data_IF_885745044548
#
_entry.id   IF_885745044548
#
_cell.length_a   1.000
_cell.length_b   1.000
_cell.length_c   1.000
_cell.angle_alpha   90.00
_cell.angle_beta   90.00
_cell.angle_gamma   90.00
#
_symmetry.space_group_name_H-M   'P 1'
#
loop_
_entity.id
_entity.type
_entity.pdbx_description
1 polymer ?
#
# COMPACT_ATOMS: atom_id res chain seq x y z
N UNK A 1 1.60 3.32 32.25
CA UNK A 1 3.21 3.41 31.92
C UNK A 1 2.89 4.25 30.37
N UNK A 2 3.48 5.30 30.23
CA UNK A 2 3.47 5.75 28.59
C UNK A 2 4.14 5.41 27.63
N UNK A 3 4.77 4.12 27.98
CA UNK A 3 5.27 3.28 26.96
C UNK A 3 4.87 2.25 26.59
N UNK A 4 3.89 1.63 27.72
CA UNK A 4 2.82 0.84 27.47
C UNK A 4 2.16 1.35 26.70
N UNK A 5 1.09 2.72 26.62
CA UNK A 5 0.13 3.04 26.24
C UNK A 5 0.47 3.55 25.00
N UNK A 6 2.01 3.93 24.76
CA UNK A 6 2.37 4.27 23.13
C UNK A 6 2.61 2.79 22.18
N UNK A 7 3.22 2.06 23.25
CA UNK A 7 3.45 0.62 21.84
C UNK A 7 1.98 -0.14 21.83
N UNK A 8 1.24 -0.04 22.78
CA UNK A 8 -0.12 -0.25 22.36
C UNK A 8 -1.18 0.42 21.43
N UNK A 9 -1.13 1.62 21.46
CA UNK A 9 -1.60 2.39 20.16
C UNK A 9 -0.64 2.20 19.18
N UNK A 10 0.33 1.72 18.74
CA UNK A 10 0.91 1.36 17.42
C UNK A 10 0.36 0.37 17.01
N UNK A 11 0.07 -0.37 17.77
CA UNK A 11 -0.75 -2.12 17.30
C UNK A 11 -1.73 -1.70 16.93
N UNK A 12 -2.33 -1.31 17.54
CA UNK A 12 -3.85 -0.69 17.39
C UNK A 12 -4.48 0.10 15.99
N UNK A 13 -3.30 1.06 15.52
CA UNK A 13 -3.62 1.89 14.75
C UNK A 13 -3.22 1.38 13.55
N UNK A 14 -2.18 0.29 13.69
CA UNK A 14 -1.66 -0.40 12.78
C UNK A 14 -2.72 -1.51 12.30
N UNK A 15 -3.42 -1.67 12.91
CA UNK A 15 -4.30 -3.17 12.93
C UNK A 15 -5.61 -2.72 12.16
N UNK A 16 -6.02 -0.99 12.65
CA UNK A 16 -7.00 -0.35 11.96
C UNK A 16 -6.75 0.01 10.63
N UNK A 17 -5.74 0.41 10.38
CA UNK A 17 -4.86 1.15 9.15
C UNK A 17 -4.93 0.18 8.10
N UNK A 18 -4.14 -1.45 8.77
CA UNK A 18 -4.00 -2.48 7.86
C UNK A 18 -5.74 -3.12 7.46
N UNK A 19 -6.35 -3.01 8.53
CA UNK A 19 -7.97 -3.69 8.15
C UNK A 19 -8.48 -2.87 6.85
N UNK A 20 -8.74 -1.45 6.88
CA UNK A 20 -9.03 -0.60 6.33
C UNK A 20 -8.56 -0.52 4.55
N UNK A 21 -6.98 -0.73 4.78
CA UNK A 21 -6.18 -0.79 3.36
C UNK A 21 -7.26 -2.11 2.65
N UNK A 22 -6.60 -3.10 3.60
CA UNK A 22 -7.61 -4.25 3.25
C UNK A 22 -9.15 -4.17 2.48
N UNK A 23 -9.93 -3.87 3.23
CA UNK A 23 -10.86 -3.10 2.90
C UNK A 23 -11.35 -2.38 1.28
N UNK A 24 -10.65 -1.58 1.11
CA UNK A 24 -10.58 -1.54 -0.30
C UNK A 24 -9.94 -1.75 -1.20
N UNK A 25 -8.93 -2.82 -1.01
CA UNK A 25 -8.50 -3.67 -2.02
C UNK A 25 -9.59 -4.63 -2.83
N UNK A 26 -10.52 -5.07 -1.26
CA UNK A 26 -11.43 -6.09 -2.00
C UNK A 26 -12.43 -5.80 -2.55
N UNK A 27 -12.89 -4.29 -2.56
CA UNK A 27 -13.91 -3.98 -3.24
C UNK A 27 -14.44 -4.39 -4.51
N UNK A 28 -15.28 -4.95 -4.99
CA UNK A 28 -15.55 -5.66 -6.41
C UNK A 28 -14.53 -4.70 -7.75
N UNK A 29 -15.36 -3.50 -7.60
CA UNK A 29 -14.53 -2.75 -9.06
C UNK A 29 -12.85 -2.46 -8.45
N UNK A 30 -12.30 -3.05 -7.26
CA UNK A 30 -10.77 -3.22 -7.24
C UNK A 30 -10.00 -4.74 -8.15
N UNK A 31 -11.04 -5.35 -7.62
CA UNK A 31 -10.44 -7.16 -7.56
C UNK A 31 -10.78 -6.94 -9.08
N UNK A 32 -11.24 -5.99 -9.82
CA UNK A 32 -11.14 -6.58 -11.40
C UNK A 32 -10.69 -5.79 -12.08
N UNK A 33 -9.59 -4.98 -11.57
CA UNK A 33 -8.51 -4.20 -11.97
C UNK A 33 -7.26 -5.24 -12.16
N UNK A 34 -6.36 -4.56 -12.87
CA UNK A 34 -4.78 -5.00 -13.37
C UNK A 34 -3.78 -5.99 -11.79
N UNK A 35 -3.74 -6.93 -11.11
CA UNK A 35 -3.15 -7.32 -10.15
C UNK A 35 -1.63 -5.97 -10.54
N UNK A 36 -1.39 -5.93 -9.09
CA UNK A 36 -0.19 -4.66 -9.45
C UNK A 36 1.10 -5.41 -9.72
N UNK A 37 1.54 -6.63 -9.68
CA UNK A 37 2.33 -7.38 -10.12
C UNK A 37 2.58 -7.72 -11.55
N UNK A 38 1.72 -7.37 -12.20
CA UNK A 38 1.50 -7.02 -13.83
C UNK A 38 1.40 -5.47 -14.17
N UNK A 39 1.63 -5.02 -13.59
CA UNK A 39 1.78 -2.93 -13.67
C UNK A 39 2.85 -2.93 -13.57
N UNK A 40 3.51 -1.56 -14.50
CA UNK A 40 4.80 -1.07 -14.72
C UNK A 40 5.13 -0.18 -13.56
N UNK A 41 6.02 0.01 -12.61
CA UNK A 41 6.84 0.99 -11.33
C UNK A 41 6.12 1.94 -12.11
N UNK A 42 6.32 2.42 -12.73
CA UNK A 42 6.38 3.84 -13.45
C UNK A 42 4.34 4.15 -12.97
N UNK A 43 3.51 3.31 -13.78
CA UNK A 43 2.18 3.17 -13.44
C UNK A 43 2.08 3.25 -12.08
N UNK A 44 2.24 2.63 -11.34
CA UNK A 44 2.23 2.61 -9.71
C UNK A 44 2.59 3.97 -8.75
N UNK A 45 3.65 4.26 -9.53
CA UNK A 45 4.22 5.71 -9.05
C UNK A 45 3.26 6.89 -9.66
N UNK A 46 3.16 6.63 -10.44
CA UNK A 46 2.07 7.78 -11.17
C UNK A 46 0.40 7.65 -10.32
N UNK A 47 0.09 6.69 -10.26
CA UNK A 47 -1.20 7.02 -9.41
C UNK A 47 -0.97 6.79 -7.73
N UNK A 48 0.02 6.70 -7.40
CA UNK A 48 0.45 7.25 -5.85
C UNK A 48 0.48 8.08 -5.88
N UNK A 49 1.51 9.51 -7.03
CA UNK A 49 1.52 10.59 -6.99
C UNK A 49 0.14 11.28 -7.05
N UNK A 50 -0.64 10.23 -7.65
CA UNK A 50 -1.94 11.66 -8.40
C UNK A 50 -2.52 11.22 -6.50
N UNK A 51 -2.59 9.94 -6.21
CA UNK A 51 -3.75 10.17 -5.01
C UNK A 51 -2.79 11.52 -3.92
N UNK A 52 -1.60 11.05 -3.82
CA UNK A 52 -1.42 12.14 -3.07
C UNK A 52 -1.85 13.53 -3.11
N UNK A 53 -2.01 14.16 -4.33
CA UNK A 53 -2.34 15.46 -4.75
C UNK A 53 -3.67 15.60 -4.53
N UNK A 54 -4.48 14.80 -5.06
CA UNK A 54 -6.09 14.73 -4.41
C UNK A 54 -6.49 14.57 -2.94
N UNK A 55 -5.26 13.80 -2.16
CA UNK A 55 -5.55 14.20 -0.74
C UNK A 55 -4.96 15.49 -0.57
N UNK A 56 -4.35 16.23 -0.83
CA UNK A 56 -3.75 17.95 -0.98
C UNK A 56 -4.97 18.98 -1.45
N UNK A 57 -5.68 18.81 -2.32
CA UNK A 57 -6.85 18.76 -2.56
C UNK A 57 -8.17 18.56 -1.64
N UNK A 58 -8.17 18.07 -1.10
CA UNK A 58 -9.48 17.18 -0.13
C UNK A 58 -10.43 18.28 0.51
N UNK A 59 -11.22 18.79 0.78
CA UNK A 59 -11.88 19.37 2.21
C UNK A 59 -12.69 18.49 2.64
N UNK A 60 -12.95 17.14 2.34
CA UNK A 60 -13.71 16.53 3.32
C UNK A 60 -12.97 15.68 3.93
N UNK A 61 -12.92 15.26 5.21
CA UNK A 61 -11.74 14.32 6.07
C UNK A 61 -12.33 13.01 5.44
N UNK A 62 -13.00 12.57 5.23
CA UNK A 62 -13.86 11.65 4.56
C UNK A 62 -13.01 10.67 3.40
N UNK A 63 -13.12 11.75 2.38
CA UNK A 63 -12.31 11.45 1.55
C UNK A 63 -10.77 11.66 1.58
N UNK A 64 -10.14 12.60 2.63
CA UNK A 64 -9.19 13.02 2.79
C UNK A 64 -8.35 11.23 3.15
N UNK A 65 -8.75 10.64 3.75
CA UNK A 65 -9.26 9.60 4.65
C UNK A 65 -8.99 8.18 3.48
N UNK A 66 -9.28 8.01 2.91
CA UNK A 66 -9.74 7.26 1.16
C UNK A 66 -8.60 7.44 0.63
N UNK A 67 -8.11 8.78 0.08
CA UNK A 67 -6.95 8.91 -0.43
C UNK A 67 -5.58 8.88 0.37
N UNK A 68 -5.60 8.72 1.55
CA UNK A 68 -4.61 8.58 2.09
C UNK A 68 -3.91 6.99 2.19
N UNK A 69 -5.76 6.25 2.36
CA UNK A 69 -5.75 4.57 2.39
C UNK A 69 -5.05 3.99 0.80
N UNK A 70 -5.19 4.83 -0.10
CA UNK A 70 -4.83 4.53 -1.48
C UNK A 70 -3.22 4.71 -1.59
N UNK A 71 -2.86 5.71 -1.28
CA UNK A 71 -1.22 5.84 -1.16
C UNK A 71 -0.96 4.79 -0.58
N UNK A 72 -0.75 4.36 0.45
CA UNK A 72 -0.32 3.32 1.38
C UNK A 72 -0.96 2.00 1.00
N UNK A 73 -2.23 1.77 -0.30
CA UNK A 73 -1.94 0.27 -0.86
C UNK A 73 -0.47 0.77 -1.73
N UNK A 74 -0.53 2.17 -2.62
CA UNK A 74 0.18 1.76 -3.77
C UNK A 74 1.19 2.00 -3.53
N UNK A 75 1.78 2.50 -2.29
CA UNK A 75 3.50 2.17 -1.54
C UNK A 75 3.21 0.26 -1.28
N UNK A 76 2.70 -0.02 -0.51
CA UNK A 76 2.52 -1.50 -0.16
C UNK A 76 2.82 -1.97 -1.41
N UNK A 77 2.39 -2.08 -2.23
CA UNK A 77 2.18 -2.36 -4.16
C UNK A 77 3.73 -2.38 -4.68
N UNK A 78 4.14 -1.32 -4.57
CA UNK A 78 5.61 -1.17 -4.56
C UNK A 78 6.81 -1.38 -3.93
N UNK A 79 6.52 -1.70 -2.89
CA UNK A 79 7.38 -2.73 -1.57
C UNK A 79 7.39 -3.95 -1.88
N UNK A 80 5.74 -4.55 -2.22
CA UNK A 80 5.92 -5.79 -2.67
C UNK A 80 6.94 -6.16 -3.89
N UNK A 81 6.78 -5.47 -4.63
CA UNK A 81 7.65 -5.21 -6.08
C UNK A 81 9.08 -5.81 -5.68
N UNK A 82 9.24 -4.35 -5.10
CA UNK A 82 11.18 -4.55 -4.70
C UNK A 82 11.41 -5.73 -4.10
N UNK A 83 10.51 -6.48 -3.13
CA UNK A 83 10.73 -7.76 -2.43
C UNK A 83 10.71 -8.83 -3.19
N UNK A 84 9.71 -8.84 -4.00
CA UNK A 84 9.57 -10.22 -4.80
C UNK A 84 10.58 -10.21 -6.04
N UNK A 85 11.47 -8.83 -6.80
CA UNK A 85 12.38 -8.51 -7.43
C UNK A 85 13.57 -9.53 -6.53
N UNK A 86 13.80 -8.93 -5.77
CA UNK A 86 15.17 -9.71 -4.55
C UNK A 86 14.84 -10.51 -4.37
N UNK A 87 13.43 -11.41 -4.11
CA UNK A 87 13.46 -12.95 -4.22
C UNK A 87 13.67 -13.59 -5.54
N UNK A 88 12.95 -12.69 -6.45
CA UNK A 88 13.37 -13.71 -8.49
C UNK A 88 14.84 -13.67 -8.14
N UNK A 89 15.92 -12.54 -7.90
CA UNK A 89 17.45 -12.29 -8.01
C UNK A 89 18.12 -13.95 -7.17
N UNK A 90 17.96 -13.89 -5.73
CA UNK A 90 17.96 -15.15 -5.17
C UNK A 90 17.54 -16.41 -5.55
N UNK A 91 16.55 -16.59 -6.31
CA UNK A 91 16.33 -17.98 -6.67
C UNK A 91 17.40 -18.20 -8.11
N UNK A 92 17.40 -17.24 -9.13
CA UNK A 92 17.80 -17.01 -10.15
C UNK A 92 19.42 -17.17 -9.68
N UNK A 93 20.46 -16.66 -8.54
CA UNK A 93 21.33 -17.49 -7.83
C UNK A 93 21.46 -18.42 -7.95
N UNK A 94 20.28 -19.57 -7.23
CA UNK A 94 20.73 -20.33 -6.70
C UNK A 94 20.73 -21.47 -7.80
N UNK A 95 20.04 -20.92 -8.89
CA UNK A 95 19.73 -22.07 -9.99
C UNK A 95 20.84 -21.73 -11.14
N UNK A 96 21.34 -20.36 -10.82
CA UNK A 96 22.52 -20.31 -11.84
C UNK A 96 24.12 -20.95 -11.17
N UNK A 97 23.85 -21.31 -10.02
CA UNK A 97 25.37 -21.58 -9.53
C UNK A 97 25.42 -22.92 -9.50
#
# INVERSE_FOLDING_TARGET
MELSKHVETIYETQKWFSDAMRDILLKPENLQKTHWRDCTESFLIERLTKRVNDYLKEPDPKEELRFLLSVANYSMMLADRIRQDALDAMEAEELGG
#
